data_IF_201164747984
#
_entry.id   IF_201164747984
#
_cell.length_a   1.000
_cell.length_b   1.000
_cell.length_c   1.000
_cell.angle_alpha   90.00
_cell.angle_beta   90.00
_cell.angle_gamma   90.00
#
_symmetry.space_group_name_H-M   'P 1'
#
loop_
_entity.id
_entity.type
_entity.pdbx_description
1 polymer ?
#
# COMPACT_ATOMS: atom_id res chain seq x y z
N UNK A 1 -8.21 7.18 1.09
CA UNK A 1 -9.59 6.27 0.36
C UNK A 1 -9.66 5.36 1.50
N UNK A 2 -10.92 4.45 0.73
CA UNK A 2 -11.21 3.11 1.53
C UNK A 2 -11.89 2.79 0.39
N UNK A 3 -12.03 1.33 0.02
CA UNK A 3 -12.53 0.49 -0.54
C UNK A 3 -12.85 -1.11 0.02
N UNK A 4 -13.87 -1.99 -0.73
CA UNK A 4 -13.91 -2.81 -0.09
C UNK A 4 -14.88 -3.91 -1.43
N UNK A 5 -14.33 -5.25 -0.98
CA UNK A 5 -15.70 -6.23 -1.98
C UNK A 5 -15.77 -7.39 -0.81
N UNK A 6 -16.07 -8.59 -0.98
CA UNK A 6 -16.84 -9.70 -0.49
C UNK A 6 -15.40 -10.21 0.52
N UNK A 7 -14.51 -10.12 -0.19
CA UNK A 7 -13.10 -10.82 0.43
C UNK A 7 -12.43 -9.68 0.96
N UNK A 8 -11.60 -8.43 0.70
CA UNK A 8 -11.18 -7.67 0.79
C UNK A 8 -11.01 -6.44 1.87
N UNK A 9 -10.90 -5.54 2.90
CA UNK A 9 -11.19 -4.08 3.11
C UNK A 9 -9.97 -3.64 3.10
N UNK A 10 -9.97 -2.33 2.28
CA UNK A 10 -8.67 -1.54 2.25
C UNK A 10 -8.78 -0.45 2.04
N UNK A 11 -7.90 0.19 3.07
CA UNK A 11 -7.45 1.71 3.48
C UNK A 11 -6.53 2.19 2.67
N UNK A 12 -6.56 3.46 1.92
CA UNK A 12 -5.14 3.52 1.31
C UNK A 12 -5.07 5.23 1.93
N UNK A 13 -3.84 5.73 2.79
CA UNK A 13 -3.67 6.96 3.24
C UNK A 13 -1.87 7.65 2.95
N UNK A 14 -2.29 8.99 2.17
CA UNK A 14 -0.63 9.36 1.83
C UNK A 14 -0.40 9.58 3.96
N UNK A 15 1.26 9.42 3.60
CA UNK A 15 2.01 9.99 4.67
C UNK A 15 2.92 10.57 3.80
N UNK A 16 3.39 11.91 4.64
CA UNK A 16 4.64 12.92 4.06
C UNK A 16 5.78 12.38 5.31
N UNK A 17 6.36 11.75 5.08
CA UNK A 17 7.93 11.80 5.69
C UNK A 17 9.37 12.00 6.07
N UNK A 18 9.27 11.96 6.70
CA UNK A 18 10.48 10.47 7.07
C UNK A 18 10.05 9.21 7.56
N UNK A 19 10.64 8.25 7.06
CA UNK A 19 9.93 6.53 7.19
C UNK A 19 10.26 6.36 8.39
N UNK A 20 11.08 6.89 9.15
CA UNK A 20 11.51 6.25 10.74
C UNK A 20 10.83 6.64 11.49
N UNK A 21 9.99 7.56 11.65
CA UNK A 21 9.44 7.96 13.06
C UNK A 21 9.16 6.62 14.27
N UNK A 22 9.31 6.35 15.17
CA UNK A 22 9.05 5.33 16.10
C UNK A 22 7.49 5.12 16.02
N UNK A 23 6.77 5.77 15.58
CA UNK A 23 4.99 5.82 15.05
C UNK A 23 4.65 4.54 14.28
N UNK A 24 5.72 4.53 13.27
CA UNK A 24 5.40 4.28 11.91
C UNK A 24 5.16 2.92 11.62
N UNK A 25 3.86 2.27 10.83
CA UNK A 25 3.32 0.85 11.46
C UNK A 25 4.53 0.09 10.63
N UNK A 26 4.91 -1.23 11.32
CA UNK A 26 5.53 -2.53 10.76
C UNK A 26 4.64 -2.56 9.38
N UNK A 27 5.71 -1.59 8.24
CA UNK A 27 5.14 -2.53 7.25
C UNK A 27 5.89 -4.35 6.95
N UNK A 28 4.65 -4.57 6.13
CA UNK A 28 4.74 -6.07 5.83
C UNK A 28 5.36 -5.88 4.25
N UNK A 29 5.23 -4.78 3.79
CA UNK A 29 6.51 -4.72 2.71
C UNK A 29 6.30 -3.15 2.26
N UNK A 30 7.92 -2.66 1.33
CA UNK A 30 7.64 -1.49 1.04
C UNK A 30 8.34 -1.12 -0.69
N UNK A 31 7.64 -0.60 -1.51
CA UNK A 31 8.14 -0.47 -2.29
C UNK A 31 8.47 0.44 -2.69
N UNK A 32 9.28 0.91 -3.50
CA UNK A 32 9.94 1.97 -4.42
C UNK A 32 10.44 2.23 -5.28
N UNK A 33 10.09 2.27 -6.54
CA UNK A 33 10.18 1.72 -8.04
C UNK A 33 10.72 3.11 -8.31
N UNK A 34 10.81 4.26 -7.83
CA UNK A 34 11.79 5.17 -8.73
C UNK A 34 12.95 5.30 -7.67
N UNK A 35 13.29 4.70 -6.72
CA UNK A 35 14.92 5.01 -6.26
C UNK A 35 14.76 6.07 -4.94
N UNK A 36 13.55 6.44 -4.87
CA UNK A 36 13.55 7.87 -3.77
C UNK A 36 14.22 7.54 -2.57
N UNK A 37 15.50 8.56 -2.32
CA UNK A 37 16.54 8.48 -1.24
C UNK A 37 15.80 9.76 0.17
N UNK A 38 15.68 9.25 1.58
CA UNK A 38 16.21 9.94 2.55
C UNK A 38 16.11 11.34 2.40
N UNK A 39 16.86 12.16 1.24
CA UNK A 39 17.15 13.14 0.85
C UNK A 39 15.85 14.23 -0.08
N UNK A 40 15.36 12.98 -0.55
CA UNK A 40 14.49 13.42 -1.58
C UNK A 40 13.45 13.87 -1.00
N UNK A 41 12.50 14.71 -1.66
CA UNK A 41 10.79 14.92 -1.21
C UNK A 41 10.46 14.13 -1.97
N UNK A 42 10.14 13.39 -0.81
CA UNK A 42 8.70 11.91 -1.32
C UNK A 42 7.83 11.82 -0.02
N UNK A 43 6.77 11.10 -0.64
CA UNK A 43 5.73 10.46 0.26
C UNK A 43 5.39 9.24 0.09
N UNK A 44 4.56 8.66 0.62
CA UNK A 44 4.03 7.29 0.60
C UNK A 44 2.76 7.40 0.46
N UNK A 45 1.90 6.34 0.09
CA UNK A 45 0.70 5.32 0.22
C UNK A 45 0.95 4.62 0.98
N UNK A 46 0.43 4.32 2.52
CA UNK A 46 0.21 3.32 3.28
C UNK A 46 -1.04 2.80 2.94
N UNK A 47 -0.97 1.50 2.45
CA UNK A 47 -2.03 0.80 1.96
C UNK A 47 -2.47 -0.35 3.22
N UNK A 48 -3.45 0.16 3.59
CA UNK A 48 -4.04 -1.48 4.51
C UNK A 48 -5.25 -2.53 3.79
N UNK A 49 -4.16 -3.71 3.89
CA UNK A 49 -5.09 -4.62 3.29
C UNK A 49 -6.08 -5.57 4.78
N UNK A 50 -7.03 -5.52 4.71
CA UNK A 50 -7.97 -6.42 5.66
C UNK A 50 -8.49 -7.77 5.11
N UNK A 51 -8.18 -8.72 5.05
CA UNK A 51 -9.16 -10.08 4.94
C UNK A 51 -9.55 -10.53 6.06
N UNK A 52 -10.20 -12.14 6.10
CA UNK A 52 -10.54 -12.69 7.28
C UNK A 52 -9.17 -13.45 7.47
N UNK A 53 -8.53 -14.21 6.56
CA UNK A 53 -6.96 -14.60 6.55
C UNK A 53 -5.40 -14.08 7.45
N UNK A 54 -6.16 -12.98 7.55
CA UNK A 54 -5.06 -11.65 8.24
C UNK A 54 -4.95 -9.98 7.79
N UNK A 55 -3.66 -9.14 7.82
CA UNK A 55 -4.29 -8.16 7.44
C UNK A 55 -2.51 -7.89 6.57
N UNK A 56 -2.34 -6.97 5.83
CA UNK A 56 -0.93 -6.55 5.65
C UNK A 56 -0.80 -5.15 5.39
N UNK A 57 0.37 -4.27 5.73
CA UNK A 57 0.51 -2.93 5.66
C UNK A 57 1.79 -2.83 4.36
N UNK A 58 1.11 -2.02 3.13
CA UNK A 58 2.37 -1.72 2.28
C UNK A 58 2.37 -0.54 2.05
N UNK A 59 3.83 -0.46 2.20
CA UNK A 59 4.44 1.02 1.82
C UNK A 59 4.77 0.97 0.29
N UNK A 60 4.09 2.52 -0.15
CA UNK A 60 4.32 2.41 -1.91
C UNK A 60 4.40 4.02 -1.86
N UNK A 61 6.09 4.29 -2.03
CA UNK A 61 7.00 5.63 -2.24
C UNK A 61 6.89 5.82 -3.48
N UNK A 62 6.21 7.47 -3.41
CA UNK A 62 6.26 8.30 -4.73
C UNK A 62 6.37 9.86 -4.32
N UNK A 63 6.21 10.47 -5.34
CA UNK A 63 6.54 11.76 -5.57
C UNK A 63 5.37 12.42 -4.10
N UNK A 64 5.95 13.44 -3.35
CA UNK A 64 5.39 13.86 -2.44
C UNK A 64 4.09 14.81 -2.93
N UNK A 65 3.99 15.17 -4.74
CA UNK A 65 2.17 15.16 -5.16
C UNK A 65 1.55 14.50 -5.43
N UNK A 66 2.03 12.95 -5.10
CA UNK A 66 0.82 12.09 -5.37
C UNK A 66 -0.09 12.01 -4.87
N UNK A 67 -1.39 12.04 -5.05
CA UNK A 67 -2.76 12.06 -4.22
C UNK A 67 -3.13 10.95 -4.22
N UNK A 68 -3.43 10.06 -3.04
CA UNK A 68 -4.26 9.26 -2.72
C UNK A 68 -6.13 9.16 -2.68
N UNK A 69 -6.46 10.07 -3.40
CA UNK A 69 -7.82 10.40 -3.55
C UNK A 69 -8.10 9.63 -4.85
N UNK A 70 -8.97 8.59 -5.36
CA UNK A 70 -9.40 7.77 -6.33
C UNK A 70 -8.29 7.69 -7.47
N UNK A 71 -6.86 7.12 -6.35
CA UNK A 71 -5.99 6.64 -7.54
C UNK A 71 -5.97 5.13 -7.38
N UNK A 72 -6.93 4.05 -6.79
CA UNK A 72 -7.24 2.50 -6.66
C UNK A 72 -8.54 2.23 -7.16
N UNK A 73 -8.27 0.82 -7.50
CA UNK A 73 -9.36 0.18 -7.99
C UNK A 73 -8.89 -1.55 -7.90
N UNK A 74 -9.43 -1.74 -7.20
CA UNK A 74 -9.53 -3.40 -6.67
C UNK A 74 -10.98 -3.85 -7.50
N UNK A 75 -10.22 -5.07 -8.47
CA UNK A 75 -10.99 -6.41 -9.05
C UNK A 75 -10.83 -7.83 -8.10
N UNK A 76 -11.52 -8.32 -7.97
CA UNK A 76 -11.15 -9.37 -6.95
C UNK A 76 -10.31 -9.16 -6.41
N UNK A 77 -9.18 -10.12 -6.46
CA UNK A 77 -7.61 -10.05 -5.43
C UNK A 77 -7.07 -9.08 -5.83
N UNK A 78 -7.19 -8.90 -7.02
CA UNK A 78 -6.28 -7.78 -7.86
C UNK A 78 -6.18 -6.04 -7.24
N UNK A 79 -5.49 -5.26 -6.68
CA UNK A 79 -5.66 -4.30 -6.49
C UNK A 79 -4.44 -3.15 -7.00
N UNK A 80 -4.96 -2.60 -8.27
CA UNK A 80 -4.24 -1.48 -8.70
C UNK A 80 -4.13 -0.30 -8.03
N UNK A 81 -3.42 0.26 -7.99
CA UNK A 81 -2.75 1.74 -7.72
C UNK A 81 -2.22 2.63 -8.79
N UNK A 82 -2.47 3.42 -8.89
CA UNK A 82 -2.09 4.60 -9.86
C UNK A 82 -1.10 5.40 -8.55
N UNK A 83 0.17 5.61 -8.96
CA UNK A 83 0.93 6.57 -8.28
C UNK A 83 1.91 7.73 -8.82
N UNK A 84 1.85 8.68 -8.78
CA UNK A 84 2.84 9.21 -10.15
C UNK A 84 2.13 9.27 -11.46
N UNK A 85 3.05 8.32 -12.20
CA UNK A 85 2.50 8.20 -13.32
C UNK A 85 2.67 6.92 -13.86
N UNK A 86 3.06 6.07 -12.52
CA UNK A 86 3.14 4.44 -12.63
C UNK A 86 1.77 3.49 -12.43
N UNK A 87 1.36 2.66 -12.65
CA UNK A 87 0.40 1.50 -12.04
C UNK A 87 1.06 0.40 -11.59
N UNK A 88 1.17 0.40 -10.54
CA UNK A 88 1.44 -0.31 -9.81
C UNK A 88 0.35 -1.61 -9.26
N UNK A 89 0.16 -3.02 -9.84
CA UNK A 89 -0.23 -4.04 -9.06
C UNK A 89 -0.22 -5.11 -8.06
N UNK A 90 -0.98 -5.12 -7.32
CA UNK A 90 -0.80 -6.31 -5.64
C UNK A 90 -1.81 -7.32 -6.10
N UNK A 91 -1.03 -8.72 -6.38
CA UNK A 91 -2.04 -10.01 -5.64
C UNK A 91 -1.97 -9.72 -4.33
N UNK A 92 -3.19 -9.71 -4.23
CA UNK A 92 -3.80 -9.44 -2.49
C UNK A 92 -3.75 -11.09 -1.63
N UNK A 93 -3.88 -11.65 -2.67
CA UNK A 93 -3.81 -13.59 -2.46
C UNK A 93 -2.45 -13.71 -2.24
N UNK A 94 -1.45 -13.65 -2.61
CA UNK A 94 0.17 -13.54 -2.16
C UNK A 94 0.60 -12.26 -1.19
N UNK A 95 0.02 -11.24 -1.33
CA UNK A 95 0.75 -10.41 0.19
C UNK A 95 0.10 -10.54 1.64
N UNK A 96 -0.94 -11.34 1.78
CA UNK A 96 -1.38 -11.79 2.81
C UNK A 96 -0.55 -13.34 3.30
N UNK A 97 -0.41 -13.90 4.69
CA UNK A 97 0.53 -14.84 4.97
C UNK A 97 -0.83 -15.72 4.71
N UNK A 98 -0.30 -17.11 3.74
CA UNK A 98 -1.13 -18.13 4.30
C UNK A 98 -0.99 -18.47 5.38
N UNK A 99 -2.66 -18.93 6.26
CA UNK A 99 -2.21 -20.00 7.96
C UNK A 99 -1.87 -21.23 7.25
N UNK A 100 -0.61 -21.77 6.92
CA UNK A 100 -0.41 -22.82 6.78
C UNK A 100 -0.87 -23.46 8.13
N UNK A 101 -1.71 -24.31 7.93
CA UNK A 101 -2.25 -25.27 8.84
C UNK A 101 -1.26 -26.24 9.02
N UNK A 102 -0.59 -26.55 9.93
CA UNK A 102 0.34 -27.78 10.56
C UNK A 102 -0.37 -28.70 11.87
#
# INVERSE_FOLDING_TARGET
MIMSNEAYGISISKVDYPLRSTETPKYSRIFNFRGYKESDFYAAFVIQVKAICGEACIALIGSFYADEEHCAVLDGSLLTILMDNEIVRFDLSEALPTSTNG
#
